data_IF_241500074486
#
_entry.id   IF_241500074486
#
_cell.length_a   1.000
_cell.length_b   1.000
_cell.length_c   1.000
_cell.angle_alpha   90.00
_cell.angle_beta   90.00
_cell.angle_gamma   90.00
#
_symmetry.space_group_name_H-M   'P 1'
#
loop_
_entity.id
_entity.type
_entity.pdbx_description
1 polymer ?
#
# COMPACT_ATOMS: atom_id res chain seq x y z
N UNK A 1 -38.26 -3.92 2.34
CA UNK A 1 -36.65 -2.49 1.91
C UNK A 1 -36.77 -1.71 1.80
N UNK A 2 -36.07 -0.89 2.99
CA UNK A 2 -35.60 0.51 2.72
C UNK A 2 -34.91 0.94 1.55
N UNK A 3 -35.42 2.28 1.02
CA UNK A 3 -34.66 2.57 -0.48
C UNK A 3 -33.14 2.51 -0.35
N UNK A 4 -32.49 2.53 0.87
CA UNK A 4 -31.17 2.51 1.59
C UNK A 4 -30.80 0.73 1.00
N UNK A 5 -31.82 0.12 1.80
CA UNK A 5 -30.87 -1.38 1.06
C UNK A 5 -31.55 -1.76 -0.45
N UNK A 6 -32.07 -0.98 -1.21
CA UNK A 6 -31.90 -1.20 -2.61
C UNK A 6 -31.08 -0.52 -3.17
N UNK A 7 -30.64 0.24 -2.71
CA UNK A 7 -28.91 0.91 -3.11
C UNK A 7 -27.24 -0.11 -3.37
N UNK A 8 -27.77 -0.07 -1.77
CA UNK A 8 -26.72 -1.30 -1.47
C UNK A 8 -26.73 -2.86 -1.92
N UNK A 9 -27.47 -3.49 -2.26
CA UNK A 9 -28.21 -4.63 -3.01
C UNK A 9 -27.90 -4.49 -4.91
N UNK A 10 -27.58 -3.33 -5.17
CA UNK A 10 -28.08 -2.88 -6.32
C UNK A 10 -26.76 -2.32 -7.06
N UNK A 11 -25.65 -1.79 -6.43
CA UNK A 11 -24.74 -1.50 -6.40
C UNK A 11 -23.58 -2.45 -7.89
N UNK A 12 -23.03 -1.95 -8.56
CA UNK A 12 -22.81 -2.56 -9.73
C UNK A 12 -21.51 -4.03 -9.01
N UNK A 13 -21.49 -4.82 -9.33
CA UNK A 13 -21.04 -6.05 -8.49
C UNK A 13 -20.23 -6.89 -10.28
N UNK A 14 -18.95 -7.56 -9.84
CA UNK A 14 -18.59 -8.69 -10.44
C UNK A 14 -19.53 -9.88 -10.47
N UNK A 15 -19.63 -10.18 -11.64
CA UNK A 15 -20.60 -11.90 -11.63
C UNK A 15 -19.15 -13.09 -10.81
N UNK A 16 -19.42 -13.61 -9.67
CA UNK A 16 -19.03 -14.59 -9.40
C UNK A 16 -18.82 -15.76 -9.97
N UNK A 17 -18.03 -16.99 -10.13
CA UNK A 17 -18.10 -17.96 -10.64
C UNK A 17 -19.05 -18.71 -10.67
N UNK A 18 -20.45 -19.51 -11.80
CA UNK A 18 -21.08 -20.59 -11.29
C UNK A 18 -20.96 -21.62 -11.01
N UNK A 19 -19.33 -22.36 -11.17
CA UNK A 19 -18.64 -23.61 -10.21
C UNK A 19 -18.48 -23.40 -9.03
N UNK A 20 -18.70 -24.12 -8.19
CA UNK A 20 -17.90 -24.16 -7.06
C UNK A 20 -16.56 -24.15 -6.29
N UNK A 21 -16.02 -24.73 -7.04
CA UNK A 21 -14.30 -25.16 -7.27
C UNK A 21 -13.67 -24.66 -8.84
N UNK A 22 -12.78 -23.49 -9.10
CA UNK A 22 -12.28 -22.65 -9.99
C UNK A 22 -11.23 -23.84 -9.77
N UNK A 23 -10.70 -24.25 -11.10
CA UNK A 23 -9.82 -24.78 -11.02
C UNK A 23 -8.24 -24.00 -11.08
N UNK A 24 -7.21 -24.72 -10.46
CA UNK A 24 -6.31 -23.82 -10.32
C UNK A 24 -5.46 -23.65 -11.85
N UNK A 25 -5.61 -23.77 -12.66
CA UNK A 25 -5.28 -23.08 -14.39
C UNK A 25 -6.13 -21.69 -14.55
N UNK A 26 -7.07 -21.77 -14.03
CA UNK A 26 -8.42 -20.90 -14.28
C UNK A 26 -8.06 -19.61 -13.05
N UNK A 27 -8.10 -19.96 -11.81
CA UNK A 27 -7.54 -19.27 -11.05
C UNK A 27 -6.41 -18.34 -10.90
N UNK A 28 -5.01 -19.15 -11.61
CA UNK A 28 -3.96 -18.46 -12.29
C UNK A 28 -4.08 -17.71 -13.32
N UNK A 29 -4.81 -17.85 -14.29
CA UNK A 29 -5.33 -16.88 -15.53
C UNK A 29 -5.70 -16.13 -15.32
N UNK A 30 -6.43 -15.69 -14.43
CA UNK A 30 -7.55 -14.52 -13.82
C UNK A 30 -6.36 -13.80 -13.22
N UNK A 31 -5.62 -13.96 -11.88
CA UNK A 31 -4.72 -13.89 -11.33
C UNK A 31 -3.70 -12.70 -12.42
N UNK A 32 -3.17 -13.44 -13.22
CA UNK A 32 -1.90 -13.15 -14.29
C UNK A 32 -2.86 -12.10 -14.92
N UNK A 33 -3.70 -11.78 -15.59
CA UNK A 33 -4.13 -11.17 -16.54
C UNK A 33 -4.96 -9.87 -15.75
N UNK A 34 -4.89 -9.94 -13.88
CA UNK A 34 -5.74 -8.62 -13.30
C UNK A 34 -3.88 -8.49 -13.05
N UNK A 35 -3.00 -8.86 -12.99
CA UNK A 35 -1.51 -8.16 -12.65
C UNK A 35 -1.01 -7.47 -14.12
N UNK A 36 -0.98 -8.07 -15.19
CA UNK A 36 -0.65 -7.41 -17.11
C UNK A 36 -1.24 -6.82 -16.88
N UNK A 37 -2.70 -6.41 -16.50
CA UNK A 37 -3.43 -4.62 -16.33
C UNK A 37 -3.30 -4.11 -15.62
N UNK A 38 -2.72 -4.70 -14.25
CA UNK A 38 -2.26 -3.68 -13.39
C UNK A 38 -1.24 -2.40 -13.67
N UNK A 39 -0.04 -3.09 -14.05
CA UNK A 39 1.41 -2.99 -14.40
C UNK A 39 0.64 -2.12 -15.90
N UNK A 40 0.13 -2.27 -16.28
CA UNK A 40 -0.23 -1.62 -17.80
C UNK A 40 -1.36 -0.33 -17.67
N UNK A 41 -1.56 -0.08 -16.46
CA UNK A 41 -2.48 1.08 -15.71
C UNK A 41 -2.02 1.88 -15.36
N UNK A 42 -0.24 1.37 -14.60
CA UNK A 42 0.43 2.36 -14.19
C UNK A 42 1.34 3.03 -15.28
N UNK A 43 1.71 2.04 -16.67
CA UNK A 43 1.88 2.63 -17.85
C UNK A 43 1.18 4.00 -18.28
N UNK A 44 0.10 4.35 -17.84
CA UNK A 44 -0.78 5.43 -18.55
C UNK A 44 -0.72 6.58 -17.99
N UNK A 45 0.01 7.73 -18.32
CA UNK A 45 0.11 8.65 -17.59
C UNK A 45 -1.38 9.08 -17.82
N UNK A 46 -1.53 10.47 -16.80
CA UNK A 46 -2.55 11.45 -16.33
C UNK A 46 -2.54 12.68 -17.78
N UNK A 47 -3.49 12.63 -18.78
CA UNK A 47 -3.54 14.01 -19.57
C UNK A 47 -4.02 15.03 -18.76
N UNK A 48 -3.26 15.95 -19.31
CA UNK A 48 -3.41 17.39 -18.30
C UNK A 48 -2.87 17.58 -17.29
N UNK A 49 -1.59 16.69 -16.80
CA UNK A 49 -0.89 16.80 -15.87
C UNK A 49 0.52 17.73 -15.75
N UNK A 50 0.87 18.47 -15.37
CA UNK A 50 2.07 19.79 -15.06
C UNK A 50 2.66 19.34 -14.08
N UNK A 51 2.79 19.53 -12.87
CA UNK A 51 3.16 19.24 -11.74
C UNK A 51 2.44 18.16 -10.67
N UNK A 52 3.57 17.43 -10.71
CA UNK A 52 3.44 16.04 -10.28
C UNK A 52 4.41 15.73 -8.75
N UNK A 53 3.66 16.41 -7.91
CA UNK A 53 4.43 16.91 -6.21
C UNK A 53 4.35 15.98 -5.69
N UNK A 54 3.79 14.27 -5.78
CA UNK A 54 3.92 12.97 -5.46
C UNK A 54 4.62 12.04 -5.62
N UNK A 55 5.25 12.37 -7.06
CA UNK A 55 6.29 11.41 -7.61
C UNK A 55 7.80 11.25 -7.03
N UNK A 56 8.12 12.47 -6.00
CA UNK A 56 8.81 11.98 -5.21
C UNK A 56 8.75 11.15 -3.82
N UNK A 57 7.79 10.60 -3.44
CA UNK A 57 7.17 9.69 -2.40
C UNK A 57 6.98 8.14 -3.50
N UNK A 58 7.84 7.47 -3.86
CA UNK A 58 8.42 6.17 -4.13
C UNK A 58 7.97 5.37 -3.23
N UNK A 59 8.59 5.43 -1.97
CA UNK A 59 7.88 4.13 -0.59
C UNK A 59 6.38 4.51 -0.49
N UNK A 60 5.80 5.67 -0.45
CA UNK A 60 4.25 6.05 -0.40
C UNK A 60 3.86 4.95 -1.80
N UNK A 61 3.99 4.81 -3.11
CA UNK A 61 3.51 4.68 -3.97
C UNK A 61 3.56 3.03 -3.96
N UNK A 62 4.18 2.46 -3.29
CA UNK A 62 4.53 1.18 -3.28
C UNK A 62 3.83 0.69 -2.04
N UNK A 63 3.61 0.88 -0.84
CA UNK A 63 2.80 0.69 0.18
C UNK A 63 1.25 0.71 -0.67
N UNK A 64 0.88 2.02 -1.33
CA UNK A 64 -0.32 2.17 -1.60
C UNK A 64 -0.73 1.47 -2.85
N UNK A 65 0.11 0.69 -4.13
CA UNK A 65 0.30 -0.29 -4.78
C UNK A 65 -0.46 1.02 -6.07
N UNK A 66 0.16 2.28 -6.04
CA UNK A 66 -0.05 3.23 -6.62
C UNK A 66 1.42 3.86 -7.66
N UNK A 67 0.72 4.33 -9.06
CA UNK A 67 2.11 5.01 -9.31
C UNK A 67 1.38 6.44 -9.66
N UNK A 68 2.56 7.18 -8.82
CA UNK A 68 1.77 8.80 -9.42
C UNK A 68 2.46 9.36 -10.34
N UNK A 69 1.43 9.76 -10.88
CA UNK A 69 1.57 10.47 -12.56
C UNK A 69 0.34 8.91 -13.21
N UNK A 70 0.17 8.36 -13.24
CA UNK A 70 -0.35 7.28 -13.79
C UNK A 70 -1.83 7.51 -13.90
N UNK A 71 -2.68 6.58 -14.22
CA UNK A 71 -4.10 6.70 -14.17
C UNK A 71 -5.03 5.43 -12.90
N UNK A 72 -4.04 5.07 -12.31
CA UNK A 72 -3.86 4.24 -10.96
C UNK A 72 -3.22 5.00 -9.51
N UNK A 73 -3.22 6.57 -9.85
CA UNK A 73 -1.83 7.22 -8.73
C UNK A 73 -3.22 7.33 -7.78
N UNK A 74 -4.14 7.05 -7.55
CA UNK A 74 -4.98 7.07 -6.04
C UNK A 74 -4.09 5.51 -5.23
N UNK A 75 -3.45 4.85 -6.25
CA UNK A 75 -3.76 3.11 -5.61
C UNK A 75 -4.92 2.39 -5.17
N UNK A 76 -4.43 1.42 -4.32
CA UNK A 76 -5.71 0.85 -3.41
C UNK A 76 -5.70 1.75 -1.87
N UNK A 77 -5.36 2.93 -1.92
CA UNK A 77 -5.32 3.87 -0.70
C UNK A 77 -6.81 4.03 -0.47
N UNK A 78 -7.89 4.58 -0.76
CA UNK A 78 -9.25 5.01 -0.69
C UNK A 78 -9.71 3.35 -0.52
N UNK A 79 -9.77 2.38 -0.83
CA UNK A 79 -9.83 1.10 -0.88
C UNK A 79 -10.20 0.82 0.46
N UNK A 80 -8.95 0.50 1.21
CA UNK A 80 -8.13 0.20 1.90
C UNK A 80 -8.76 0.90 3.06
N UNK A 81 -8.99 2.46 3.02
CA UNK A 81 -9.40 3.65 3.80
C UNK A 81 -10.37 3.08 4.16
N UNK A 82 -11.77 2.82 3.13
CA UNK A 82 -12.50 2.50 3.18
C UNK A 82 -13.60 1.44 4.21
N UNK A 83 -12.12 0.28 3.45
CA UNK A 83 -12.30 -0.95 4.85
C UNK A 83 -11.86 -0.87 6.30
N UNK A 84 -11.03 0.27 6.12
CA UNK A 84 -10.94 0.42 7.66
C UNK A 84 -11.58 1.08 8.54
N UNK A 85 -12.12 2.18 7.92
CA UNK A 85 -12.80 3.19 8.80
C UNK A 85 -14.29 2.06 8.85
N UNK A 86 -14.84 1.25 7.78
CA UNK A 86 -15.93 0.32 8.35
C UNK A 86 -15.74 -0.24 9.52
N UNK A 87 -14.37 -1.16 9.72
CA UNK A 87 -14.31 -2.21 10.28
C UNK A 87 -14.14 -1.32 12.08
N UNK A 88 -13.57 -0.46 11.74
CA UNK A 88 -13.11 0.42 13.16
C UNK A 88 -14.44 1.05 13.93
N UNK A 89 -15.40 1.01 12.73
CA UNK A 89 -16.96 1.36 13.45
C UNK A 89 -18.07 0.14 14.06
N UNK A 90 -17.48 -0.84 12.99
CA UNK A 90 -18.00 -2.26 13.89
C UNK A 90 -17.61 -2.56 14.64
N UNK A 91 -16.29 -2.76 14.76
CA UNK A 91 -15.00 -3.47 15.80
C UNK A 91 -15.52 -2.16 17.22
N UNK A 92 -16.11 -1.05 17.16
CA UNK A 92 -16.08 -0.02 18.72
C UNK A 92 -17.54 -0.18 18.97
N UNK A 93 -18.54 -1.01 18.04
CA UNK A 93 -19.93 -0.94 17.64
C UNK A 93 -20.38 -0.09 18.10
N UNK A 94 -20.13 1.20 17.12
CA UNK A 94 -21.58 2.40 16.61
C UNK A 94 -22.04 1.82 15.62
N UNK A 95 -21.75 0.94 14.53
CA UNK A 95 -22.13 0.57 14.10
C UNK A 95 -22.28 -0.98 14.03
N UNK A 96 -23.42 -1.63 13.95
CA UNK A 96 -23.43 -3.03 14.06
C UNK A 96 -24.01 -3.70 13.19
N UNK A 97 -23.32 -4.39 12.49
CA UNK A 97 -23.54 -5.33 11.46
C UNK A 97 -23.38 -7.18 11.97
N UNK A 98 -24.64 -7.63 11.98
CA UNK A 98 -24.43 -9.20 12.59
C UNK A 98 -23.82 -9.79 10.73
N UNK A 99 -22.47 -9.90 11.13
CA UNK A 99 -21.19 -10.55 10.09
C UNK A 99 -21.56 -12.49 10.20
N UNK A 100 -22.49 -13.02 11.34
CA UNK A 100 -23.02 -13.88 11.08
C UNK A 100 -23.55 -14.71 10.08
N UNK A 101 -24.37 -13.76 10.10
CA UNK A 101 -25.52 -14.07 8.80
C UNK A 101 -24.90 -13.66 7.68
N UNK A 102 -25.83 -14.45 6.69
CA UNK A 102 -25.31 -13.96 5.02
C UNK A 102 -25.84 -12.98 5.28
N UNK A 103 -26.85 -12.08 5.01
CA UNK A 103 -27.42 -10.62 4.98
C UNK A 103 -27.02 -9.80 5.48
N UNK A 104 -26.45 -9.99 6.96
CA UNK A 104 -25.46 -8.88 7.28
C UNK A 104 -24.25 -8.82 6.66
N UNK A 105 -23.69 -10.01 6.31
CA UNK A 105 -22.13 -9.94 4.86
C UNK A 105 -22.46 -9.50 4.33
N UNK A 106 -23.40 -9.61 3.68
CA UNK A 106 -23.89 -8.50 2.21
C UNK A 106 -23.77 -6.88 2.38
N UNK A 107 -24.56 -6.33 3.59
CA UNK A 107 -25.04 -5.34 3.87
C UNK A 107 -23.74 -4.98 4.27
N UNK A 108 -22.71 -5.67 5.04
CA UNK A 108 -21.39 -5.16 5.26
C UNK A 108 -20.80 -5.06 4.10
N UNK A 109 -20.56 -5.62 3.03
CA UNK A 109 -20.01 -6.12 2.04
C UNK A 109 -20.25 -4.51 1.13
N UNK A 110 -21.40 -4.42 0.69
CA UNK A 110 -22.30 -3.35 0.51
C UNK A 110 -21.79 -1.93 0.50
N UNK A 111 -21.65 -1.55 2.05
CA UNK A 111 -21.54 -0.59 2.63
C UNK A 111 -20.03 -0.09 2.68
N UNK A 112 -18.67 -1.29 2.59
CA UNK A 112 -17.63 -0.95 2.43
C UNK A 112 -17.57 -0.81 1.01
N UNK A 113 -18.14 -1.23 -0.14
CA UNK A 113 -17.63 -1.01 -1.65
C UNK A 113 -18.34 0.68 -1.56
N UNK A 114 -19.65 0.77 -1.08
CA UNK A 114 -20.08 2.42 -1.07
C UNK A 114 -18.64 3.54 -0.35
N UNK A 115 -18.19 3.54 0.60
CA UNK A 115 -17.12 3.86 1.57
C UNK A 115 -16.05 4.02 0.63
N UNK A 116 -15.34 2.51 -0.04
CA UNK A 116 -14.50 2.53 -1.18
C UNK A 116 -14.86 3.78 -1.71
N UNK A 117 -15.93 3.71 -2.73
CA UNK A 117 -16.50 4.79 -3.88
C UNK A 117 -16.08 6.31 -3.27
N UNK A 118 -16.85 6.64 -2.04
CA UNK A 118 -16.85 7.81 -1.79
C UNK A 118 -15.46 8.49 -1.33
N UNK A 119 -14.05 7.31 -1.09
CA UNK A 119 -13.34 7.65 -0.63
C UNK A 119 -11.88 7.51 -2.01
N UNK A 120 -12.29 7.05 -3.04
CA UNK A 120 -11.69 7.07 -4.31
C UNK A 120 -12.20 8.58 -4.85
N UNK A 121 -13.32 9.50 -4.48
CA UNK A 121 -14.24 10.43 -5.49
C UNK A 121 -13.24 11.61 -4.22
N UNK A 122 -13.30 11.40 -2.92
CA UNK A 122 -13.01 12.34 -1.60
C UNK A 122 -11.16 12.36 -2.02
N UNK A 123 -10.76 11.51 -2.18
CA UNK A 123 -8.72 11.13 -2.57
C UNK A 123 -9.12 11.97 -4.09
N UNK A 124 -9.63 11.64 -4.81
CA UNK A 124 -9.26 12.32 -6.41
C UNK A 124 -8.89 13.81 -6.52
N UNK A 125 -10.83 14.38 -5.15
CA UNK A 125 -10.81 15.65 -5.60
C UNK A 125 -9.33 16.39 -4.74
N UNK A 126 -9.06 15.82 -3.51
CA UNK A 126 -7.65 16.23 -2.58
C UNK A 126 -6.56 16.20 -3.50
N UNK A 127 -6.21 15.28 -4.34
CA UNK A 127 -4.99 15.02 -4.51
C UNK A 127 -5.08 16.32 -6.00
N UNK A 128 -5.93 16.47 -6.50
CA UNK A 128 -6.05 17.18 -7.70
C UNK A 128 -6.37 19.32 -6.65
N UNK A 129 -7.14 19.26 -5.95
CA UNK A 129 -7.46 20.66 -5.44
C UNK A 129 -5.97 21.01 -4.16
N UNK A 130 -5.27 20.25 -3.73
CA UNK A 130 -4.09 20.37 -3.01
C UNK A 130 -3.08 20.53 -3.93
N UNK A 131 -2.98 20.29 -5.12
CA UNK A 131 -1.68 20.61 -5.77
C UNK A 131 -0.63 19.18 -5.52
N UNK A 132 -1.29 17.51 -5.26
CA UNK A 132 -0.24 16.94 -5.50
C UNK A 132 -0.35 16.22 -6.72
N UNK A 133 -1.32 16.68 -7.62
CA UNK A 133 -2.05 16.29 -9.17
C UNK A 133 -1.88 17.74 -9.63
N UNK A 134 -1.36 18.25 -10.21
CA UNK A 134 -1.81 19.94 -10.74
C UNK A 134 -1.89 19.79 -12.22
N UNK A 135 -2.55 20.41 -13.07
CA UNK A 135 -2.82 21.07 -14.02
C UNK A 135 -1.50 21.89 -14.70
N UNK A 136 -0.77 22.21 -15.52
CA UNK A 136 0.07 23.04 -15.95
C UNK A 136 0.00 24.66 -15.11
N UNK A 137 1.09 25.07 -14.65
CA UNK A 137 0.88 26.56 -13.75
C UNK A 137 0.40 27.10 -14.84
N UNK A 138 0.73 27.60 -16.43
CA UNK A 138 0.85 28.23 -17.20
C UNK A 138 -0.84 28.44 -17.31
N UNK A 139 -1.36 27.91 -17.16
CA UNK A 139 -2.77 28.01 -17.65
C UNK A 139 -3.86 28.29 -16.35
N UNK A 140 -2.51 28.83 -15.12
CA UNK A 140 -3.23 29.24 -13.72
C UNK A 140 -4.43 30.50 -14.16
N UNK A 141 -5.41 30.18 -13.47
CA UNK A 141 -6.13 31.53 -13.42
C UNK A 141 -7.49 31.53 -14.88
N UNK A 142 -7.26 30.76 -15.60
CA UNK A 142 -7.71 30.33 -17.32
C UNK A 142 -8.92 29.37 -16.78
N UNK A 143 -9.91 29.42 -17.75
CA UNK A 143 -11.20 28.69 -18.08
C UNK A 143 -10.69 27.03 -17.95
N UNK A 144 -9.47 26.90 -18.78
CA UNK A 144 -8.74 25.70 -19.30
C UNK A 144 -8.48 24.73 -18.37
N UNK A 145 -7.52 25.63 -17.10
CA UNK A 145 -7.26 25.92 -15.76
C UNK A 145 -8.16 24.67 -15.13
N UNK A 146 -9.59 24.91 -15.06
CA UNK A 146 -11.10 24.43 -14.41
C UNK A 146 -11.16 23.34 -14.91
N UNK A 147 -11.11 22.92 -16.65
CA UNK A 147 -11.57 22.22 -17.43
C UNK A 147 -10.12 20.55 -17.30
N UNK A 148 -9.25 21.34 -17.18
CA UNK A 148 -8.09 20.18 -16.68
C UNK A 148 -7.97 19.41 -15.02
N UNK A 149 -8.30 20.47 -14.33
CA UNK A 149 -8.50 19.93 -13.08
C UNK A 149 -9.73 18.91 -12.92
N UNK A 150 -10.41 19.20 -13.61
CA UNK A 150 -12.25 18.44 -13.24
C UNK A 150 -12.02 16.83 -14.22
N UNK A 151 -11.10 17.16 -15.29
CA UNK A 151 -10.73 16.29 -16.41
C UNK A 151 -9.64 15.04 -15.22
N UNK A 152 -8.82 15.68 -14.53
CA UNK A 152 -7.78 15.30 -13.80
C UNK A 152 -8.42 14.09 -12.43
N UNK A 153 -9.61 15.05 -11.96
CA UNK A 153 -10.70 14.50 -11.08
C UNK A 153 -10.97 13.26 -11.55
N UNK A 154 -12.11 13.36 -13.02
CA UNK A 154 -12.23 12.14 -13.40
C UNK A 154 -11.59 11.13 -13.75
N UNK A 155 -10.24 11.54 -14.49
CA UNK A 155 -9.22 10.32 -14.16
C UNK A 155 -9.18 9.08 -13.43
N UNK A 156 -8.77 9.94 -12.22
CA UNK A 156 -8.38 9.78 -11.29
C UNK A 156 -9.08 8.26 -10.33
N UNK A 157 -10.43 9.44 -10.16
CA UNK A 157 -11.67 8.24 -10.37
C UNK A 157 -12.02 6.93 -11.04
N UNK A 158 -12.12 7.20 -12.48
CA UNK A 158 -12.01 5.45 -13.01
C UNK A 158 -10.79 5.00 -12.76
N UNK A 159 -9.63 5.13 -12.31
CA UNK A 159 -8.41 4.46 -12.29
C UNK A 159 -8.93 4.08 -10.59
N UNK A 160 -9.50 4.38 -10.17
CA UNK A 160 -9.99 4.12 -8.54
C UNK A 160 -10.90 3.05 -9.00
N UNK A 161 -11.82 3.19 -9.72
CA UNK A 161 -12.93 2.39 -10.01
C UNK A 161 -12.42 1.05 -10.32
N UNK A 162 -11.61 1.66 -11.61
CA UNK A 162 -11.19 -0.05 -12.29
C UNK A 162 -10.30 -1.21 -10.84
N UNK A 163 -9.36 -0.40 -10.29
CA UNK A 163 -8.58 -0.89 -9.49
C UNK A 163 -9.79 -1.68 -8.27
N UNK A 164 -10.89 -1.27 -8.01
CA UNK A 164 -12.21 -1.55 -7.37
C UNK A 164 -12.61 -2.69 -8.03
N UNK A 165 -12.73 -2.56 -8.86
CA UNK A 165 -13.62 -4.25 -9.75
C UNK A 165 -12.24 -5.03 -9.96
N UNK A 166 -11.36 -5.06 -10.15
CA UNK A 166 -9.83 -5.98 -9.97
C UNK A 166 -9.79 -6.55 -8.97
N UNK A 167 -9.83 -5.75 -8.21
CA UNK A 167 -10.06 -6.66 -6.58
C UNK A 167 -11.12 -7.90 -6.60
N UNK A 168 -12.07 -7.45 -7.22
CA UNK A 168 -13.26 -8.16 -7.05
C UNK A 168 -13.19 -9.12 -8.12
N UNK A 169 -12.51 -9.27 -9.21
CA UNK A 169 -12.34 -10.04 -10.16
C UNK A 169 -11.09 -11.09 -9.28
N UNK A 170 -10.02 -10.70 -8.86
CA UNK A 170 -8.94 -11.16 -8.41
C UNK A 170 -9.87 -12.08 -6.99
N UNK A 171 -10.60 -11.63 -5.98
CA UNK A 171 -10.91 -11.97 -4.89
C UNK A 171 -12.24 -13.19 -5.38
N UNK A 172 -12.86 -13.43 -6.48
CA UNK A 172 -13.91 -14.21 -7.06
C UNK A 172 -13.67 -15.30 -7.81
N UNK A 173 -12.71 -14.74 -8.79
CA UNK A 173 -11.78 -15.54 -10.07
C UNK A 173 -10.37 -15.81 -9.83
N UNK A 174 -9.79 -15.45 -8.65
CA UNK A 174 -8.18 -15.40 -8.43
C UNK A 174 -7.83 -16.38 -7.21
N UNK A 175 -6.79 -15.84 -7.16
CA UNK A 175 -5.93 -16.48 -5.69
C UNK A 175 -5.93 -15.34 -4.39
N UNK A 176 -7.20 -15.33 -3.76
CA UNK A 176 -7.15 -14.42 -2.48
C UNK A 176 -7.78 -12.78 -2.14
N UNK A 177 -7.52 -12.10 -2.48
CA UNK A 177 -7.72 -10.59 -2.20
C UNK A 177 -6.74 -10.33 -3.31
N UNK A 178 -7.45 -9.29 -4.34
CA UNK A 178 -6.50 -8.13 -5.07
C UNK A 178 -6.29 -7.34 -4.56
N UNK A 179 -6.07 -6.94 -3.36
CA UNK A 179 -5.04 -5.56 -3.24
C UNK A 179 -4.04 -5.86 -2.59
N UNK A 180 -4.13 -7.47 -1.66
CA UNK A 180 -2.65 -8.11 -1.08
C UNK A 180 -1.74 -8.60 -2.48
N UNK A 181 -2.76 -8.68 -3.72
CA UNK A 181 -1.81 -8.94 -4.65
C UNK A 181 -1.13 -7.40 -5.36
N UNK A 182 -1.93 -6.88 -5.59
CA UNK A 182 -1.50 -5.45 -5.76
C UNK A 182 -0.18 -4.74 -4.91
N UNK A 183 -0.21 -4.94 -3.81
CA UNK A 183 0.63 -4.52 -2.56
C UNK A 183 1.94 -5.57 -3.36
N UNK A 184 1.74 -6.43 -3.32
CA UNK A 184 2.80 -7.82 -3.49
C UNK A 184 3.73 -7.66 -5.08
N UNK A 185 2.60 -7.42 -6.04
CA UNK A 185 3.29 -6.74 -7.48
C UNK A 185 3.82 -5.72 -7.38
N UNK A 186 3.42 -4.40 -6.39
CA UNK A 186 4.32 -3.15 -6.50
C UNK A 186 5.70 -3.53 -5.74
N UNK A 187 5.49 -4.20 -4.52
CA UNK A 187 6.80 -4.33 -3.95
C UNK A 187 7.63 -4.97 -4.44
N UNK A 188 7.44 -6.22 -5.21
CA UNK A 188 8.19 -6.92 -5.89
C UNK A 188 8.77 -6.28 -6.85
N UNK A 189 8.08 -5.51 -7.95
CA UNK A 189 8.58 -4.75 -8.85
C UNK A 189 9.79 -3.60 -8.37
N UNK A 190 9.43 -3.00 -7.22
CA UNK A 190 10.48 -2.34 -6.74
C UNK A 190 11.55 -2.91 -6.16
N UNK A 191 11.69 -3.91 -5.84
CA UNK A 191 12.94 -5.11 -5.34
C UNK A 191 13.45 -5.14 -6.58
N UNK A 192 12.99 -5.47 -7.50
CA UNK A 192 13.31 -6.05 -8.72
C UNK A 192 14.83 -4.54 -9.46
N UNK A 193 13.82 -3.42 -9.72
CA UNK A 193 14.15 -2.10 -9.82
C UNK A 193 15.26 -1.83 -9.31
N UNK A 194 15.21 -1.61 -8.13
CA UNK A 194 16.15 -1.31 -6.89
C UNK A 194 17.53 -2.04 -6.91
N UNK A 195 17.11 -3.68 -7.06
CA UNK A 195 18.48 -4.34 -7.27
C UNK A 195 19.32 -4.42 -8.35
N UNK A 196 18.48 -4.55 -9.49
CA UNK A 196 19.10 -4.67 -10.45
C UNK A 196 19.08 -4.10 -12.08
N UNK A 197 18.44 -2.21 -11.53
CA UNK A 197 18.51 -1.49 -12.39
C UNK A 197 19.88 -0.96 -13.10
N UNK A 198 20.05 -0.88 -14.41
CA UNK A 198 21.60 -0.38 -14.97
C UNK A 198 21.22 0.81 -15.14
N UNK A 199 19.96 2.10 -15.47
CA UNK A 199 19.52 3.12 -15.44
C UNK A 199 20.37 3.82 -14.01
N UNK A 200 21.14 5.15 -15.24
CA UNK A 200 21.68 6.33 -14.32
C UNK A 200 20.86 6.84 -13.23
N UNK A 201 20.84 7.45 -12.05
CA UNK A 201 20.03 8.23 -11.12
C UNK A 201 20.44 9.87 -11.86
N UNK A 202 18.49 10.06 -12.16
CA UNK A 202 18.46 11.66 -12.60
C UNK A 202 19.35 12.60 -12.07
N UNK A 203 19.35 12.75 -10.06
CA UNK A 203 20.07 13.29 -9.37
C UNK A 203 21.40 13.03 -9.72
N UNK A 204 22.29 11.97 -10.19
CA UNK A 204 23.56 12.13 -9.97
C UNK A 204 23.76 11.11 -11.46
N UNK A 205 24.31 11.45 -12.52
CA UNK A 205 25.11 10.60 -13.58
C UNK A 205 25.79 9.88 -13.64
N UNK A 206 26.08 9.75 -12.52
CA UNK A 206 27.40 8.85 -12.10
C UNK A 206 26.89 7.69 -11.45
N UNK A 207 26.10 7.75 -11.00
CA UNK A 207 25.54 6.93 -10.22
C UNK A 207 24.15 5.78 -10.54
N UNK A 208 24.19 4.59 -10.43
CA UNK A 208 23.26 4.15 -10.71
C UNK A 208 22.19 3.51 -9.78
N UNK A 209 20.83 3.50 -10.09
CA UNK A 209 19.66 2.84 -9.46
C UNK A 209 19.53 1.94 -8.59
N UNK A 210 20.19 0.83 -9.32
CA UNK A 210 19.87 -0.57 -8.89
C UNK A 210 21.03 -0.47 -7.96
N UNK A 211 21.28 -1.07 -7.01
CA UNK A 211 21.94 -1.21 -6.02
C UNK A 211 23.32 -2.03 -6.22
N UNK A 212 22.82 -3.38 -7.00
CA UNK A 212 23.99 -4.41 -7.59
C UNK A 212 24.79 -3.80 -8.50
N UNK A 213 24.71 -2.73 -9.28
CA UNK A 213 25.35 -1.74 -10.43
C UNK A 213 26.22 -0.93 -9.46
N UNK A 214 25.30 0.00 -8.63
CA UNK A 214 25.85 0.70 -7.73
C UNK A 214 27.09 0.06 -6.68
N UNK A 215 27.06 -1.36 -5.93
CA UNK A 215 27.98 -1.41 -5.53
C UNK A 215 29.01 -1.56 -6.07
N UNK A 216 28.67 -2.66 -7.81
CA UNK A 216 30.22 -2.81 -8.75
C UNK A 216 30.65 -1.88 -8.59
N UNK A 217 29.81 -0.34 -9.27
CA UNK A 217 30.62 1.05 -9.63
C UNK A 217 31.63 1.28 -8.16
N UNK A 218 30.80 1.37 -7.16
CA UNK A 218 31.26 1.95 -5.66
C UNK A 218 32.89 1.02 -5.47
N UNK A 219 32.96 -0.42 -5.49
CA UNK A 219 33.84 -0.75 -5.42
C UNK A 219 35.19 -0.18 -6.15
N UNK A 220 34.44 -0.32 -7.19
CA UNK A 220 35.90 -0.02 -8.14
C UNK A 220 36.28 1.77 -8.42
N UNK A 221 35.18 2.21 -7.75
CA UNK A 221 36.28 3.84 -7.67
C UNK A 221 37.01 3.97 -6.21
N UNK A 222 36.40 3.12 -5.10
CA UNK A 222 37.15 2.95 -3.90
C UNK A 222 36.01 4.21 -2.87
N UNK A 223 34.69 3.84 -3.27
CA UNK A 223 33.78 4.78 -2.44
C UNK A 223 32.62 3.39 -1.39
N UNK A 224 34.08 3.36 -0.34
CA UNK A 224 33.55 2.11 0.94
C UNK A 224 32.36 2.31 1.51
N UNK A 225 31.78 3.81 1.78
CA UNK A 225 30.36 4.51 2.46
C UNK A 225 29.26 3.96 1.49
N UNK A 226 29.62 4.18 -0.22
CA UNK A 226 28.36 3.40 -0.66
C UNK A 226 28.25 2.25 -0.89
N UNK A 227 29.52 1.73 -1.24
CA UNK A 227 29.49 -0.01 -0.88
C UNK A 227 28.66 -0.17 0.03
N UNK A 228 29.41 0.17 1.48
CA UNK A 228 28.69 -0.47 2.31
C UNK A 228 27.32 -0.12 2.35
N UNK A 229 26.50 0.72 2.43
CA UNK A 229 24.77 1.11 2.40
C UNK A 229 24.54 0.06 1.27
N UNK A 230 25.30 -0.03 -0.36
CA UNK A 230 24.55 -0.98 -0.71
C UNK A 230 24.59 -2.32 -0.85
N UNK A 231 25.69 -2.93 0.12
CA UNK A 231 25.74 -4.17 0.35
C UNK A 231 25.36 -4.21 1.90
N UNK A 232 24.71 -3.76 2.71
CA UNK A 232 23.95 -3.77 3.61
C UNK A 232 22.17 -3.66 3.79
N UNK A 233 22.03 -2.94 2.49
CA UNK A 233 21.03 -3.11 2.10
C UNK A 233 20.22 -4.70 1.20
N UNK A 234 21.10 -4.88 0.42
CA UNK A 234 21.42 -5.99 -0.10
C UNK A 234 21.19 -7.31 0.84
N UNK A 235 21.85 -7.41 1.88
CA UNK A 235 21.99 -8.39 2.95
C UNK A 235 20.64 -8.65 3.87
N UNK A 236 20.43 -7.12 4.19
CA UNK A 236 18.96 -6.61 4.88
C UNK A 236 18.15 -7.48 4.20
N UNK A 237 17.56 -7.28 3.11
CA UNK A 237 17.06 -8.35 2.16
C UNK A 237 16.85 -9.09 2.38
N UNK A 238 17.90 -10.06 2.17
CA UNK A 238 17.95 -11.39 1.77
C UNK A 238 17.95 -11.84 3.20
N UNK A 239 18.16 -11.36 4.70
CA UNK A 239 17.76 -11.32 5.84
C UNK A 239 16.51 -11.70 6.19
N UNK A 240 16.19 -10.13 5.71
CA UNK A 240 14.26 -10.47 6.31
C UNK A 240 13.71 -11.14 5.54
N UNK A 241 13.81 -12.02 4.01
CA UNK A 241 13.14 -12.66 3.49
C UNK A 241 13.44 -14.31 3.85
N UNK A 242 14.79 -14.55 4.28
CA UNK A 242 14.82 -15.83 4.82
C UNK A 242 14.34 -16.03 6.33
N UNK A 243 14.24 -15.12 7.38
CA UNK A 243 13.79 -14.74 8.31
C UNK A 243 12.33 -14.98 8.47
N UNK A 244 11.69 -14.34 7.11
CA UNK A 244 10.11 -14.45 7.15
C UNK A 244 9.67 -15.96 6.96
N UNK A 245 10.36 -16.51 5.68
CA UNK A 245 10.03 -18.03 5.10
C UNK A 245 10.42 -18.67 6.34
N UNK A 246 11.13 -18.56 7.35
CA UNK A 246 11.86 -19.70 8.67
C UNK A 246 10.57 -19.39 9.75
N UNK A 247 10.22 -18.02 9.94
CA UNK A 247 9.07 -17.72 11.15
C UNK A 247 8.12 -18.44 10.69
N UNK A 248 7.43 -18.29 9.12
CA UNK A 248 6.48 -18.84 8.42
C UNK A 248 5.71 -20.30 8.40
N UNK A 249 7.23 -21.09 8.24
CA UNK A 249 7.45 -22.45 8.60
C UNK A 249 7.36 -23.30 9.62
N UNK A 250 7.64 -22.30 10.64
CA UNK A 250 7.64 -22.62 12.27
C UNK A 250 5.73 -22.87 12.59
N UNK A 251 6.10 -24.50 13.32
CA UNK A 251 4.32 -24.68 13.93
C UNK A 251 4.79 -25.14 14.96
N UNK A 252 3.84 -24.97 16.11
CA UNK A 252 3.77 -25.31 17.50
C UNK A 252 2.48 -26.57 17.54
N UNK A 253 3.08 -27.44 18.29
CA UNK A 253 2.05 -29.32 17.85
C UNK A 253 1.72 -29.54 19.35
N UNK A 254 0.27 -28.71 19.30
CA UNK A 254 -0.33 -29.09 20.43
C UNK A 254 -0.75 -30.44 21.04
N UNK A 255 -0.28 -31.23 22.08
CA UNK A 255 -1.05 -33.00 21.73
C UNK A 255 -2.24 -32.75 22.40
N UNK A 256 -3.46 -33.24 21.37
CA UNK A 256 -4.53 -32.95 22.06
C UNK A 256 -4.56 -34.83 22.78
N UNK A 257 -4.37 -35.01 23.84
CA UNK A 257 -4.91 -36.12 24.50
C UNK A 257 -6.42 -36.87 24.48
N UNK A 258 -7.35 -37.67 24.10
CA UNK A 258 -8.58 -38.16 24.18
C UNK A 258 -8.33 -39.06 25.07
N UNK A 259 -9.20 -38.81 26.06
CA UNK A 259 -8.93 -39.72 27.23
C UNK A 259 -9.48 -41.17 27.33
N UNK A 260 -10.01 -41.34 25.52
CA UNK A 260 -10.69 -42.62 25.93
C UNK A 260 -10.04 -43.59 24.80
N UNK A 261 -8.79 -43.43 24.53
CA UNK A 261 -8.18 -44.24 23.35
C UNK A 261 -6.34 -43.90 23.28
N UNK A 262 -6.32 -45.28 23.81
CA UNK A 262 -4.80 -45.40 24.45
C UNK A 262 -4.11 -45.88 23.18
N UNK A 263 -3.29 -44.97 22.64
CA UNK A 263 -1.77 -45.19 21.71
C UNK A 263 -1.42 -44.22 20.51
N UNK A 264 -2.89 -43.21 20.24
CA UNK A 264 -2.36 -42.44 19.11
C UNK A 264 -3.00 -40.84 19.49
N UNK A 265 -1.57 -40.24 20.45
CA UNK A 265 -1.76 -38.88 20.24
C UNK A 265 -1.60 -37.77 19.13
N UNK A 266 -3.22 -37.14 18.79
CA UNK A 266 -3.34 -36.40 17.51
C UNK A 266 -2.77 -35.28 17.99
N UNK A 267 -1.64 -34.81 17.35
CA UNK A 267 -1.06 -33.76 17.19
C UNK A 267 -1.31 -32.35 16.05
N UNK A 268 -1.84 -31.50 16.91
CA UNK A 268 -2.75 -30.21 16.21
C UNK A 268 -1.68 -29.00 15.94
N UNK A 269 -1.08 -29.07 14.35
CA UNK A 269 -0.33 -27.86 14.02
C UNK A 269 -0.65 -26.79 14.35
N UNK A 270 -0.24 -25.77 15.20
CA UNK A 270 -0.69 -24.55 14.83
C UNK A 270 0.40 -23.77 14.07
N UNK A 271 0.20 -23.20 13.49
CA UNK A 271 1.43 -21.92 13.06
C UNK A 271 1.86 -21.35 14.19
N UNK A 272 3.24 -20.88 14.15
CA UNK A 272 4.03 -20.22 15.24
C UNK A 272 3.09 -18.68 15.06
N UNK A 273 2.89 -18.22 13.65
CA UNK A 273 2.42 -16.49 13.42
C UNK A 273 0.84 -17.20 12.93
N UNK A 274 -0.12 -16.76 13.85
CA UNK A 274 -1.68 -17.05 13.45
C UNK A 274 -1.96 -16.38 12.88
N UNK A 275 -1.83 -14.89 13.69
CA UNK A 275 -2.17 -13.48 12.94
C UNK A 275 -2.08 -13.08 11.36
N UNK A 276 -2.79 -12.58 10.76
CA UNK A 276 -3.09 -12.50 9.51
C UNK A 276 -1.83 -11.18 9.53
N UNK A 277 -0.95 -11.10 8.31
CA UNK A 277 -0.58 -9.99 7.72
C UNK A 277 -1.38 -8.83 7.56
N UNK A 278 -3.09 -8.73 7.97
CA UNK A 278 -4.23 -7.71 7.22
C UNK A 278 -4.12 -6.50 8.14
N UNK A 279 -3.62 -6.46 9.23
CA UNK A 279 -3.37 -5.13 10.27
C UNK A 279 -2.21 -4.59 10.14
N UNK A 280 -1.27 -5.42 9.98
CA UNK A 280 -0.17 -4.72 9.31
C UNK A 280 0.15 -3.95 8.35
N UNK A 281 -0.53 -4.29 7.31
CA UNK A 281 -1.05 -3.71 5.83
C UNK A 281 -1.78 -2.58 6.14
N UNK A 282 -2.61 -2.59 6.84
CA UNK A 282 -3.64 -1.61 7.01
C UNK A 282 -3.07 -0.56 7.58
N UNK A 283 -1.91 -1.08 8.93
CA UNK A 283 -1.13 0.19 9.88
C UNK A 283 -0.61 1.15 9.06
N UNK A 284 0.00 0.18 7.78
CA UNK A 284 1.03 0.64 7.05
C UNK A 284 0.26 2.02 5.96
N UNK A 285 -0.69 1.42 5.61
CA UNK A 285 -1.63 2.33 4.92
C UNK A 285 -1.83 3.28 5.52
N UNK A 286 -2.30 3.35 6.45
CA UNK A 286 -2.71 4.46 7.22
C UNK A 286 -1.57 5.45 7.38
N UNK A 287 -0.81 4.91 8.25
CA UNK A 287 0.46 5.73 8.19
C UNK A 287 0.63 6.37 6.66
N UNK A 288 1.09 6.19 5.67
CA UNK A 288 1.05 6.36 4.58
C UNK A 288 0.17 7.44 3.96
N UNK A 289 -1.18 7.45 4.28
CA UNK A 289 -2.10 8.08 4.16
C UNK A 289 -2.06 9.59 4.92
N UNK A 290 -1.76 9.42 6.11
CA UNK A 290 -1.39 10.83 6.99
C UNK A 290 -0.39 11.44 6.29
N UNK A 291 0.96 10.39 6.31
CA UNK A 291 1.98 10.86 5.47
C UNK A 291 1.74 12.13 4.37
N UNK A 292 0.86 11.75 3.18
CA UNK A 292 0.63 12.10 2.07
C UNK A 292 -0.46 13.09 2.22
N UNK A 293 -1.40 12.98 3.07
CA UNK A 293 -2.18 14.13 3.31
C UNK A 293 -1.52 15.06 4.18
N UNK A 294 -0.42 15.21 5.42
CA UNK A 294 0.36 16.33 5.40
C UNK A 294 0.94 17.08 4.78
N UNK A 295 1.52 16.32 3.68
CA UNK A 295 2.41 16.82 2.17
C UNK A 295 1.66 17.73 1.64
N UNK A 296 -0.03 17.22 0.81
CA UNK A 296 -0.71 17.96 0.46
C UNK A 296 -1.26 19.00 1.15
N UNK A 297 -1.48 19.43 2.75
CA UNK A 297 -1.52 20.33 3.60
C UNK A 297 -0.15 21.15 3.64
N UNK A 298 0.62 20.59 3.51
CA UNK A 298 2.20 21.89 3.65
C UNK A 298 2.09 22.41 2.14
N UNK A 299 2.04 21.44 1.06
CA UNK A 299 1.64 22.22 -0.08
C UNK A 299 0.52 23.40 -0.50
N UNK A 300 -0.68 23.12 0.07
CA UNK A 300 -2.03 23.83 0.55
C UNK A 300 -1.56 25.07 1.21
N UNK A 301 -0.20 25.31 1.91
CA UNK A 301 0.15 26.31 3.03
C UNK A 301 -0.32 26.06 4.58
N UNK A 302 -0.87 24.96 4.42
CA UNK A 302 -1.70 24.63 6.43
C UNK A 302 -0.82 23.35 6.95
N UNK A 303 0.95 23.38 7.22
CA UNK A 303 0.84 22.38 7.38
C UNK A 303 0.83 22.03 8.92
N UNK A 304 -0.55 22.06 9.71
CA UNK A 304 -0.99 21.06 10.75
C UNK A 304 -0.35 19.55 11.27
N UNK A 305 0.16 19.09 10.11
CA UNK A 305 0.76 17.85 10.67
C UNK A 305 2.33 17.65 10.55
N UNK A 306 2.55 18.58 10.27
CA UNK A 306 4.15 18.59 10.41
C UNK A 306 4.40 19.45 8.71
N UNK A 307 6.00 19.39 8.78
CA UNK A 307 6.73 20.02 7.77
C UNK A 307 7.78 19.07 7.13
N UNK A 308 7.64 18.99 5.32
CA UNK A 308 8.78 17.90 4.91
C UNK A 308 9.90 19.41 4.04
N UNK A 309 11.32 18.43 4.49
CA UNK A 309 12.22 18.72 3.35
C UNK A 309 12.50 17.88 2.62
N UNK A 310 12.20 18.51 1.15
CA UNK A 310 12.35 17.08 0.03
C UNK A 310 11.61 16.53 0.67
N UNK A 311 11.94 14.71 0.62
CA UNK A 311 11.07 13.56 0.74
C UNK A 311 11.04 13.58 2.31
N UNK A 312 12.16 14.43 3.10
CA UNK A 312 11.80 13.63 4.50
C UNK A 312 10.73 14.46 5.35
N UNK A 313 10.96 13.89 6.31
CA UNK A 313 9.48 14.70 7.13
C UNK A 313 10.78 15.38 7.88
N UNK A 314 10.52 17.03 8.71
CA UNK A 314 11.51 17.11 9.70
C UNK A 314 11.07 17.91 10.74
N UNK A 315 9.64 17.96 11.04
CA UNK A 315 8.27 18.44 12.23
C UNK A 315 6.87 17.92 12.36
N UNK A 316 6.84 17.79 13.61
CA UNK A 316 5.24 17.36 13.56
C UNK A 316 4.62 16.43 13.35
N UNK A 317 3.98 15.80 13.60
CA UNK A 317 3.32 14.04 13.57
C UNK A 317 3.63 13.48 12.70
N UNK A 318 3.97 13.79 11.52
CA UNK A 318 4.67 13.05 9.93
C UNK A 318 6.09 12.59 10.45
N UNK A 319 6.95 13.43 11.44
CA UNK A 319 8.38 12.90 11.65
C UNK A 319 8.45 11.65 12.48
N UNK A 320 7.31 11.66 13.83
CA UNK A 320 6.98 10.62 14.38
C UNK A 320 6.66 8.68 13.96
N UNK A 321 6.39 9.40 13.00
CA UNK A 321 5.12 8.31 12.28
C UNK A 321 5.82 7.99 10.73
N UNK A 322 7.21 8.24 10.57
CA UNK A 322 7.85 7.98 9.20
C UNK A 322 8.95 7.28 9.89
N UNK A 323 9.10 6.08 8.68
CA UNK A 323 10.25 4.84 9.11
C UNK A 323 11.84 5.53 8.69
N UNK A 324 12.34 5.20 10.06
CA UNK A 324 14.12 5.68 10.46
C UNK A 324 15.13 4.69 9.56
N UNK A 325 16.16 5.22 9.10
CA UNK A 325 17.30 4.85 8.36
C UNK A 325 18.17 4.65 9.29
N UNK A 326 17.58 3.94 10.36
CA UNK A 326 19.20 3.54 11.49
C UNK A 326 20.44 2.85 10.35
N UNK A 327 19.88 2.06 9.67
CA UNK A 327 21.34 1.45 9.34
C UNK A 327 21.87 2.25 8.40
N UNK A 328 21.31 3.23 7.77
CA UNK A 328 22.09 4.07 7.01
C UNK A 328 22.90 5.21 7.90
N UNK A 329 21.95 5.66 9.07
CA UNK A 329 22.98 6.91 9.86
C UNK A 329 24.09 5.67 10.86
N UNK A 330 24.13 4.50 11.04
CA UNK A 330 25.10 3.81 11.80
C UNK A 330 26.36 3.82 10.60
N UNK A 331 26.05 3.88 9.56
CA UNK A 331 27.43 3.14 8.43
C UNK A 331 28.05 4.45 8.30
N UNK A 332 26.70 5.77 8.31
CA UNK A 332 27.40 6.98 8.26
C UNK A 332 28.29 7.82 9.26
N UNK A 333 28.15 7.27 10.04
CA UNK A 333 28.55 7.62 11.68
C UNK A 333 27.65 8.68 12.47
N UNK A 334 26.53 8.83 12.21
CA UNK A 334 25.78 9.82 11.96
C UNK A 334 24.29 9.77 13.32
N UNK A 335 24.58 8.85 13.58
CA UNK A 335 23.23 8.09 14.69
C UNK A 335 23.16 9.11 15.27
N UNK A 336 22.25 9.46 15.98
CA UNK A 336 21.30 9.90 17.34
C UNK A 336 21.13 9.68 18.14
N UNK A 337 20.33 10.00 19.34
CA UNK A 337 19.27 9.31 20.45
C UNK A 337 18.12 9.57 19.93
N UNK A 338 18.10 10.65 18.94
CA UNK A 338 16.45 11.20 18.71
C UNK A 338 16.46 10.37 17.67
N UNK A 339 17.36 9.70 16.59
CA UNK A 339 16.75 8.49 15.53
C UNK A 339 16.41 7.65 15.91
N UNK A 340 16.99 6.94 17.28
CA UNK A 340 16.36 5.79 18.07
C UNK A 340 14.66 5.64 18.86
N UNK A 341 14.98 7.26 19.06
CA UNK A 341 13.35 7.74 20.03
C UNK A 341 12.51 7.75 18.65
N UNK A 342 12.45 8.30 17.54
CA UNK A 342 11.68 8.59 16.77
C UNK A 342 11.69 7.05 15.60
N UNK A 343 12.42 5.99 16.22
CA UNK A 343 12.45 4.76 15.14
C UNK A 343 11.34 4.33 16.48
N UNK A 344 11.68 4.10 17.68
CA UNK A 344 11.35 3.35 18.81
C UNK A 344 9.42 3.71 18.79
N UNK A 345 9.33 4.95 18.84
CA UNK A 345 7.88 5.56 18.35
C UNK A 345 7.17 4.81 17.00
N UNK A 346 8.00 5.49 16.20
CA UNK A 346 7.16 4.58 14.64
C UNK A 346 7.00 2.95 15.19
N UNK A 347 7.81 2.13 15.77
CA UNK A 347 7.30 0.37 16.10
C UNK A 347 6.21 0.54 16.81
N UNK A 348 6.28 1.31 17.84
CA UNK A 348 5.09 1.30 18.90
C UNK A 348 3.83 1.72 18.24
N UNK A 349 3.74 2.72 17.22
CA UNK A 349 2.99 3.18 16.53
C UNK A 349 2.48 1.75 15.30
N UNK A 350 3.05 0.97 15.04
CA UNK A 350 2.64 0.20 14.65
C UNK A 350 2.02 -1.57 15.20
N UNK A 351 2.99 -1.39 16.57
CA UNK A 351 2.34 -2.58 17.63
C UNK A 351 0.81 -2.13 18.07
N UNK A 352 0.47 -0.96 18.46
CA UNK A 352 -0.84 -0.80 18.81
C UNK A 352 -1.48 -0.27 17.71
N UNK A 353 -1.04 -0.51 16.57
CA UNK A 353 -2.64 0.09 15.61
C UNK A 353 -2.52 -0.89 15.22
N UNK A 354 -1.96 -2.61 15.44
CA UNK A 354 -2.09 -3.66 14.75
C UNK A 354 -2.63 -4.46 15.89
N UNK A 355 -2.30 -4.07 16.79
CA UNK A 355 -3.67 -4.89 18.19
C UNK A 355 -4.94 -3.73 18.12
N UNK A 356 -5.23 -3.18 18.04
CA UNK A 356 -6.66 -2.20 17.76
C UNK A 356 -7.33 -2.83 16.30
#
# INVERSE_FOLDING_TARGET
MSAWESILLNLPEVAGPTQKHLSFKEKLKWTLLALVVFFILGLIPLFGLGDNALQQFEFLSIILGAEFGSIISLGIGPIVTGSIVLQLLNGSGIVKFDLTTHEGKRRFQGVQKLLAIFFIVFEAIIFVTMGGLAPPAEFAGTALFAQLRLLLIFQLFLGGLILLFMDEVVSKWGFGSGISLFIAAGVSESIFTRAFSWIKSPNNPDAYIGAIPELVRSLTIGDAITAGLMLAALLATIAVFVMAVYIQAMKIEIPLSFGRVKGYGIRWPLNFIYTSNIPVILVAALLANVQLWARLLQNAGRPWLGTFSGNTPISGLVEWVAPQNIVGSVIRGSLTGSDIAHAAVYILFFIVGSVI
#
